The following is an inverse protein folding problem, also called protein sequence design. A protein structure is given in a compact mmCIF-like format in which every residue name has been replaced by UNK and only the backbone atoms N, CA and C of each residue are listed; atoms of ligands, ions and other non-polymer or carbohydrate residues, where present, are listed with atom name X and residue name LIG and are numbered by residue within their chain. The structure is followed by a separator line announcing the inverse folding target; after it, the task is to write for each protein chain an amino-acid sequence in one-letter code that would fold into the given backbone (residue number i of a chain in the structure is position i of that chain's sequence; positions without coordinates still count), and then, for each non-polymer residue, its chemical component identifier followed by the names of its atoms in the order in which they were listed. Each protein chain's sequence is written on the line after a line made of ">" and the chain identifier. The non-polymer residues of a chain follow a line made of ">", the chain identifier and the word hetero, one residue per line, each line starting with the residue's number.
data_IF_995594257394
#
_entry.id   IF_995594257394
#
_cell.length_a   1.000
_cell.length_b   1.000
_cell.length_c   1.000
_cell.angle_alpha   90.00
_cell.angle_beta   90.00
_cell.angle_gamma   90.00
#
_symmetry.space_group_name_H-M   'P 1'
#
loop_
_entity.id
_entity.type
_entity.pdbx_description
1 polymer ?
#
# COMPACT_ATOMS: atom_id res chain seq x y z
N UNK A 1 5.41 14.65 0.24
CA UNK A 1 4.38 15.67 0.69
C UNK A 1 3.11 15.72 -0.29
N UNK A 2 1.71 15.74 -0.35
CA UNK A 2 0.73 15.24 -1.14
C UNK A 2 0.35 16.67 -1.65
N UNK A 3 -0.03 16.82 -2.84
CA UNK A 3 -1.00 17.52 -3.86
C UNK A 3 -1.90 18.22 -3.07
N UNK A 4 -1.92 19.29 -3.13
CA UNK A 4 -3.55 19.94 -2.42
C UNK A 4 -4.33 20.47 -3.85
N UNK A 5 -4.01 19.98 -5.23
CA UNK A 5 -5.04 20.23 -6.67
C UNK A 5 -5.62 18.67 -6.68
N UNK A 6 -4.88 17.23 -6.50
CA UNK A 6 -5.52 15.79 -6.87
C UNK A 6 -4.76 14.95 -5.99
N UNK A 7 -4.46 14.97 -4.73
CA UNK A 7 -4.61 14.33 -3.50
C UNK A 7 -3.69 13.31 -3.42
N UNK A 8 -3.01 13.15 -4.69
CA UNK A 8 -1.93 12.20 -4.80
C UNK A 8 -0.23 12.40 -4.18
N UNK A 9 0.24 11.64 -3.88
CA UNK A 9 1.30 11.55 -2.84
C UNK A 9 2.65 11.68 -3.60
N UNK A 10 3.56 12.90 -3.20
CA UNK A 10 4.81 13.33 -3.94
C UNK A 10 5.87 13.38 -3.40
N UNK A 11 6.61 13.41 -3.81
CA UNK A 11 8.36 13.12 -3.36
C UNK A 11 8.42 14.75 -2.54
N UNK A 12 8.83 15.13 -1.42
CA UNK A 12 9.25 15.67 -0.71
C UNK A 12 10.54 16.78 -1.45
N UNK A 13 9.99 18.41 -1.64
CA UNK A 13 10.84 18.87 -2.22
C UNK A 13 10.23 18.94 -3.91
N UNK A 14 8.99 17.79 -4.01
CA UNK A 14 9.15 18.37 -5.44
C UNK A 14 8.57 19.14 -6.05
N UNK A 15 9.16 19.95 -7.02
CA UNK A 15 8.44 21.33 -7.93
C UNK A 15 6.53 21.10 -8.56
N UNK A 16 6.80 20.50 -8.84
CA UNK A 16 5.23 19.85 -9.63
C UNK A 16 4.78 18.71 -9.47
N UNK A 17 3.26 18.04 -9.18
CA UNK A 17 3.23 17.23 -9.14
C UNK A 17 3.17 16.05 -10.31
N UNK A 18 3.84 14.81 -10.36
CA UNK A 18 4.05 13.70 -11.27
C UNK A 18 2.55 13.76 -11.74
N UNK A 19 1.68 13.27 -11.59
CA UNK A 19 0.56 13.14 -11.84
C UNK A 19 -0.57 14.36 -12.66
N UNK A 20 -0.69 15.31 -11.91
CA UNK A 20 -1.53 16.18 -12.33
C UNK A 20 -1.00 17.58 -12.88
N UNK A 21 0.71 17.68 -12.67
CA UNK A 21 1.33 18.74 -13.46
C UNK A 21 1.63 20.24 -12.29
N UNK A 22 0.48 20.38 -11.45
CA UNK A 22 -0.06 21.22 -10.58
C UNK A 22 1.43 21.35 -9.84
N UNK A 23 1.93 23.06 -9.67
CA UNK A 23 2.99 23.12 -8.73
C UNK A 23 2.57 22.63 -7.04
N UNK A 24 3.91 22.75 -6.17
CA UNK A 24 3.57 22.35 -5.11
C UNK A 24 3.88 23.18 -4.75
N UNK A 25 3.78 23.35 -3.13
CA UNK A 25 3.93 24.51 -1.91
C UNK A 25 4.92 24.09 -1.34
N UNK A 26 6.32 24.67 -1.60
CA UNK A 26 7.37 24.43 -0.49
C UNK A 26 7.13 24.86 0.63
N UNK A 27 7.30 23.70 1.84
CA UNK A 27 7.29 24.33 3.07
C UNK A 27 8.73 24.56 4.19
N UNK A 28 9.82 24.65 2.59
CA UNK A 28 10.88 25.15 3.50
C UNK A 28 11.22 26.66 2.58
N UNK A 29 11.15 27.32 3.23
CA UNK A 29 11.77 28.67 2.84
C UNK A 29 10.17 29.58 1.98
N UNK A 30 10.18 30.69 2.53
CA UNK A 30 10.95 31.75 2.58
C UNK A 30 11.13 32.22 1.19
N UNK A 31 10.60 32.81 0.77
CA UNK A 31 10.78 33.79 -1.14
C UNK A 31 11.99 34.10 -0.61
N UNK A 32 12.87 33.62 -2.17
CA UNK A 32 13.54 34.57 -3.20
C UNK A 32 12.61 34.90 -4.33
N UNK A 33 12.45 35.35 -5.05
CA UNK A 33 12.84 37.02 -4.66
C UNK A 33 13.90 37.23 -6.61
N UNK A 34 13.38 37.97 -7.71
CA UNK A 34 13.97 38.59 -7.93
C UNK A 34 13.45 38.99 -9.46
N UNK A 35 13.39 39.41 -9.98
CA UNK A 35 13.33 40.01 -11.44
C UNK A 35 14.32 41.66 -11.09
N UNK A 36 15.42 41.99 -10.92
CA UNK A 36 15.34 43.05 -10.42
C UNK A 36 16.04 43.98 -11.65
N UNK A 37 16.48 45.29 -12.37
CA UNK A 37 17.38 46.48 -11.95
C UNK A 37 16.51 47.70 -11.62
N UNK A 38 16.75 48.58 -11.12
CA UNK A 38 18.13 49.16 -10.54
C UNK A 38 17.70 50.26 -9.58
N UNK A 39 18.73 50.92 -8.86
CA UNK A 39 19.46 52.41 -8.30
C UNK A 39 18.64 52.56 -7.20
N UNK A 40 19.51 53.53 -6.66
CA UNK A 40 19.69 54.73 -5.73
C UNK A 40 19.19 53.57 -3.75
N UNK A 41 20.10 53.61 -3.22
CA UNK A 41 20.61 55.15 -2.46
C UNK A 41 20.53 55.15 -1.20
N UNK A 42 20.84 55.45 -0.10
CA UNK A 42 20.63 56.10 0.99
C UNK A 42 19.38 56.04 2.32
N UNK A 43 19.55 55.86 3.41
CA UNK A 43 20.27 56.60 4.44
C UNK A 43 20.35 55.84 6.01
N UNK A 44 21.37 55.58 7.15
CA UNK A 44 21.18 55.78 8.18
C UNK A 44 19.66 55.43 9.05
N UNK A 45 19.89 54.37 10.18
CA UNK A 45 18.42 54.39 11.42
C UNK A 45 18.89 53.20 11.84
N UNK A 46 19.56 53.44 12.96
CA UNK A 46 19.63 53.24 14.53
C UNK A 46 18.37 52.31 14.98
N UNK A 47 19.74 51.85 15.55
CA UNK A 47 19.39 50.41 16.34
C UNK A 47 19.08 50.69 17.58
N UNK A 48 17.78 50.35 18.54
CA UNK A 48 16.95 50.42 19.56
C UNK A 48 15.68 50.11 20.17
N UNK A 49 15.72 49.11 21.03
CA UNK A 49 15.44 48.53 22.24
C UNK A 49 14.43 47.39 21.55
N UNK A 50 14.80 46.22 22.73
CA UNK A 50 13.88 45.40 22.95
C UNK A 50 13.95 45.79 24.70
N UNK A 51 12.90 45.76 25.14
CA UNK A 51 12.71 44.56 26.47
C UNK A 51 10.89 44.07 26.64
N UNK A 52 11.14 42.60 26.33
CA UNK A 52 10.56 41.86 27.92
C UNK A 52 9.38 41.49 28.17
N UNK A 53 9.19 40.13 27.59
CA UNK A 53 8.34 39.04 28.55
C UNK A 53 6.86 39.41 28.57
N UNK A 54 5.74 38.91 28.61
CA UNK A 54 5.00 37.56 29.39
C UNK A 54 3.77 36.95 28.41
N UNK A 55 3.42 35.92 29.10
CA UNK A 55 3.24 34.68 28.31
C UNK A 55 1.02 34.59 28.27
N UNK A 56 1.04 34.08 26.72
CA UNK A 56 -0.46 33.16 26.72
C UNK A 56 0.11 32.03 26.41
N UNK A 57 -0.37 30.72 27.36
CA UNK A 57 -0.40 29.73 26.87
C UNK A 57 -1.85 29.58 26.78
N UNK A 58 -1.96 28.93 25.90
CA UNK A 58 -3.08 28.27 25.15
C UNK A 58 -3.22 27.47 24.54
N UNK A 59 -3.00 26.34 25.25
CA UNK A 59 -4.05 24.95 25.10
C UNK A 59 -4.78 24.42 23.98
N UNK A 60 -4.31 23.77 23.00
CA UNK A 60 -5.33 22.25 22.60
C UNK A 60 -4.76 22.17 21.16
N UNK A 61 -4.03 21.56 21.24
CA UNK A 61 -4.75 20.21 19.94
C UNK A 61 -3.53 19.35 20.01
N UNK A 62 -3.88 18.10 21.06
CA UNK A 62 -3.70 16.88 21.07
C UNK A 62 -3.51 16.10 19.56
N UNK A 63 -2.19 16.00 19.15
CA UNK A 63 -1.75 15.15 17.60
C UNK A 63 -1.90 13.70 18.41
N UNK A 64 -3.41 13.40 18.01
CA UNK A 64 -3.64 11.81 18.31
C UNK A 64 -3.60 11.45 16.74
N UNK A 65 -2.52 10.11 17.09
CA UNK A 65 -3.37 8.92 16.28
C UNK A 65 -2.91 8.46 15.06
N UNK A 66 -1.99 8.91 14.15
CA UNK A 66 -2.04 8.16 12.91
C UNK A 66 -1.06 7.04 13.04
N UNK A 67 -1.74 5.44 13.76
CA UNK A 67 -1.25 4.44 14.37
C UNK A 67 -2.30 3.52 14.02
N UNK A 68 -3.26 3.94 12.76
CA UNK A 68 -4.24 2.91 12.52
C UNK A 68 -4.26 2.62 10.45
N UNK A 69 -3.21 2.61 9.99
CA UNK A 69 -2.66 2.40 8.58
C UNK A 69 -1.77 0.81 8.22
N UNK A 70 -1.37 0.82 9.45
CA UNK A 70 -0.46 -0.34 9.14
C UNK A 70 -1.14 -1.79 9.59
N UNK A 71 -2.17 -1.89 10.54
CA UNK A 71 -2.58 -3.31 11.17
C UNK A 71 -3.25 -4.31 8.99
N UNK A 72 -4.08 -3.32 8.64
CA UNK A 72 -4.79 -3.93 7.44
C UNK A 72 -3.87 -4.48 6.29
N UNK A 73 -3.14 -4.21 5.96
CA UNK A 73 -1.94 -4.91 4.95
C UNK A 73 -1.42 -6.43 5.62
N UNK A 74 -0.85 -6.23 6.84
CA UNK A 74 -0.65 -7.61 7.05
C UNK A 74 -1.99 -8.68 7.51
N UNK A 75 -3.53 -7.96 8.18
CA UNK A 75 -4.57 -8.98 8.13
C UNK A 75 -5.07 -9.45 6.58
N UNK A 76 -4.78 -8.68 5.56
CA UNK A 76 -5.09 -9.32 4.11
C UNK A 76 -3.88 -9.97 3.59
N UNK A 77 -2.68 -10.02 3.76
CA UNK A 77 -1.70 -10.62 3.58
C UNK A 77 -1.76 -12.32 4.42
N UNK A 78 -1.93 -12.51 5.30
CA UNK A 78 -2.32 -13.42 5.99
C UNK A 78 -3.65 -14.34 5.71
N UNK A 79 -4.60 -13.68 4.88
CA UNK A 79 -6.16 -13.92 4.32
C UNK A 79 -5.69 -14.69 3.17
N UNK A 80 -4.92 -14.14 2.30
CA UNK A 80 -4.21 -14.79 0.89
C UNK A 80 -3.08 -16.04 1.34
N UNK A 81 -2.33 -15.65 2.47
CA UNK A 81 -1.36 -16.82 2.20
C UNK A 81 -2.90 -18.17 2.98
N UNK A 82 -3.62 -18.15 3.84
CA UNK A 82 -4.59 -18.83 3.86
C UNK A 82 -5.31 -19.61 2.80
N UNK A 83 -5.86 -18.42 2.13
CA UNK A 83 -6.54 -19.34 0.72
C UNK A 83 -5.66 -20.02 -0.15
N UNK A 84 -4.50 -19.52 -0.12
CA UNK A 84 -3.57 -20.47 -1.34
C UNK A 84 -3.29 -21.45 -0.51
N UNK A 85 -3.10 -21.53 0.63
CA UNK A 85 -2.73 -22.89 1.58
C UNK A 85 -3.98 -24.09 1.26
N UNK A 86 -4.88 -23.68 1.62
CA UNK A 86 -6.37 -24.23 1.57
C UNK A 86 -6.78 -24.55 0.14
N UNK A 87 -6.17 -23.82 -1.05
CA UNK A 87 -6.47 -24.00 -2.42
C UNK A 87 -5.31 -25.43 -2.59
N UNK A 88 -4.31 -25.26 -1.98
CA UNK A 88 -3.41 -26.07 -2.68
C UNK A 88 -3.71 -27.49 -1.58
N UNK A 89 -3.52 -27.40 -0.64
CA UNK A 89 -4.40 -28.83 0.46
C UNK A 89 -5.89 -29.57 -0.02
N UNK A 90 -6.78 -28.37 -1.39
CA UNK A 90 -7.75 -29.02 -1.75
C UNK A 90 -7.46 -29.54 -2.50
N UNK A 91 -6.22 -29.14 -3.85
CA UNK A 91 -6.48 -29.38 -4.60
C UNK A 91 -5.68 -30.90 -4.75
N UNK A 92 -4.97 -30.68 -3.90
CA UNK A 92 -4.21 -32.44 -3.65
C UNK A 92 -4.70 -33.18 -2.98
N UNK A 93 -5.58 -32.81 -2.16
CA UNK A 93 -7.14 -33.77 -1.49
C UNK A 93 -7.76 -34.53 -2.76
N UNK A 94 -7.87 -33.18 -3.48
CA UNK A 94 -8.81 -34.12 -4.49
C UNK A 94 -8.65 -34.65 -5.75
N UNK A 95 -6.90 -34.87 -5.89
CA UNK A 95 -6.61 -35.51 -6.64
C UNK A 95 -5.99 -36.62 -6.35
N UNK A 96 -6.02 -37.05 -4.54
CA UNK A 96 -5.55 -38.20 -4.27
C UNK A 96 -7.49 -38.62 -4.18
N UNK A 97 -8.39 -37.99 -3.81
CA UNK A 97 -9.32 -38.74 -4.05
C UNK A 97 -10.06 -39.30 -5.46
N UNK A 98 -9.72 -38.03 -6.34
CA UNK A 98 -10.06 -38.81 -8.08
C UNK A 98 -8.66 -40.48 -8.10
N UNK A 99 -7.84 -40.24 -7.46
CA UNK A 99 -6.82 -41.25 -7.87
C UNK A 99 -7.39 -42.73 -6.97
N UNK A 100 -8.30 -42.95 -5.98
CA UNK A 100 -8.76 -43.64 -5.46
C UNK A 100 -9.97 -43.94 -5.36
N UNK A 101 -10.96 -43.70 -6.22
CA UNK A 101 -11.97 -43.40 -6.41
C UNK A 101 -12.08 -44.25 -7.75
N UNK A 102 -10.76 -44.07 -8.87
CA UNK A 102 -10.37 -44.77 -10.06
C UNK A 102 -10.21 -45.77 -10.09
N UNK A 103 -8.79 -45.81 -8.99
CA UNK A 103 -8.70 -47.47 -8.18
C UNK A 103 -10.01 -48.49 -8.12
N UNK A 104 -11.27 -47.88 -7.03
CA UNK A 104 -12.10 -48.49 -6.88
C UNK A 104 -12.79 -49.34 -7.52
N UNK A 105 -13.08 -47.72 -8.55
CA UNK A 105 -13.76 -48.30 -9.62
C UNK A 105 -13.09 -49.60 -10.22
N UNK A 106 -11.78 -49.70 -10.59
CA UNK A 106 -10.88 -50.33 -11.66
C UNK A 106 -11.25 -51.78 -10.88
N UNK A 107 -11.25 -52.45 -9.34
CA UNK A 107 -11.54 -52.79 -8.61
C UNK A 107 -12.82 -53.31 -8.50
N UNK A 108 -13.56 -52.98 -8.81
CA UNK A 108 -15.10 -53.37 -9.00
C UNK A 108 -16.07 -53.77 -10.23
N UNK A 109 -14.51 -53.24 -11.60
CA UNK A 109 -14.90 -53.60 -12.87
C UNK A 109 -14.39 -55.31 -12.97
N UNK A 110 -13.29 -55.30 -12.27
CA UNK A 110 -12.77 -56.82 -12.01
C UNK A 110 -13.40 -57.97 -11.82
N UNK A 111 -14.29 -57.84 -10.23
CA UNK A 111 -14.97 -58.40 -9.88
C UNK A 111 -16.49 -58.49 -10.74
N UNK A 112 -16.29 -57.48 -11.45
CA UNK A 112 -17.92 -58.05 -12.51
C UNK A 112 -17.15 -58.72 -14.07
N UNK A 113 -15.87 -58.53 -14.14
CA UNK A 113 -15.26 -59.49 -15.15
C UNK A 113 -15.68 -58.29 -16.51
N UNK A 114 -15.99 -57.08 -16.18
CA UNK A 114 -16.16 -56.01 -16.99
C UNK A 114 -14.56 -55.58 -17.47
N UNK A 115 -13.83 -56.28 -18.01
CA UNK A 115 -11.67 -55.90 -18.28
C UNK A 115 -11.82 -54.36 -19.07
N UNK A 116 -12.52 -54.46 -20.02
CA UNK A 116 -12.88 -53.14 -20.72
C UNK A 116 -13.17 -51.64 -19.95
N UNK A 117 -14.13 -51.32 -18.71
CA UNK A 117 -13.98 -50.70 -18.09
C UNK A 117 -13.13 -50.75 -17.00
N UNK A 118 -12.40 -51.54 -16.86
CA UNK A 118 -11.68 -51.77 -15.72
C UNK A 118 -10.13 -51.10 -15.92
N UNK A 119 -9.69 -51.25 -17.75
CA UNK A 119 -8.70 -50.65 -17.42
C UNK A 119 -8.90 -49.15 -17.98
N UNK A 120 -10.25 -48.69 -18.50
CA UNK A 120 -10.73 -47.75 -18.79
C UNK A 120 -10.37 -46.70 -17.28
N UNK A 121 -10.64 -47.05 -16.65
CA UNK A 121 -10.63 -46.51 -15.16
C UNK A 121 -9.80 -46.55 -14.45
N UNK A 122 -8.28 -47.48 -14.58
CA UNK A 122 -7.53 -47.68 -14.35
C UNK A 122 -6.32 -46.35 -15.07
N UNK A 123 -6.87 -46.17 -16.40
CA UNK A 123 -5.52 -45.29 -17.13
C UNK A 123 -5.96 -43.66 -17.02
N UNK A 124 -7.55 -43.71 -16.00
CA UNK A 124 -7.71 -41.94 -15.65
C UNK A 124 -6.98 -41.95 -14.25
N UNK A 125 -6.63 -42.70 -13.77
CA UNK A 125 -5.65 -42.93 -12.21
C UNK A 125 -4.27 -42.47 -12.01
#
# INVERSE_FOLDING_TARGET
>A
MFCGNCGKKNEEGAKFCKFCGSPMKDERGGQPGQDTPAAAETETGVRQDRPEEQPVQEQNAKKKKKRRIWGLGAAVILIIALITAGILIFRERQEKQSYDNALASGNRYLEEMDYEKAEDSYLKA
#
